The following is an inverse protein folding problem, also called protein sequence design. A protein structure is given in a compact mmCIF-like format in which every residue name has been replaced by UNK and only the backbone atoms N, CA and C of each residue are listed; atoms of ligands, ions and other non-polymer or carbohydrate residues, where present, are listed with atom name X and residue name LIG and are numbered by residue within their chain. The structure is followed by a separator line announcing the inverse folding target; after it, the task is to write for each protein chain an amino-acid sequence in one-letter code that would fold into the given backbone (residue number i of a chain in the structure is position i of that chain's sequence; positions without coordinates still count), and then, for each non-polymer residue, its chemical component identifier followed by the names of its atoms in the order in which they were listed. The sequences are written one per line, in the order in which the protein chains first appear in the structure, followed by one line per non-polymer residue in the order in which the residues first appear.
data_IF_438386231242
#
_entry.id   IF_438386231242
#
_cell.length_a   1.000
_cell.length_b   1.000
_cell.length_c   1.000
_cell.angle_alpha   90.00
_cell.angle_beta   90.00
_cell.angle_gamma   90.00
#
_symmetry.space_group_name_H-M   'P 1'
#
loop_
_entity.id
_entity.type
_entity.pdbx_description
1 polymer ?
#
# COMPACT_ATOMS: atom_id res chain seq x y z
N UNK A 1 -16.59 -29.60 53.67
CA UNK A 1 -15.56 -28.19 53.03
C UNK A 1 -14.13 -29.19 52.12
N UNK A 2 -14.28 -29.13 50.94
CA UNK A 2 -13.22 -29.96 50.30
C UNK A 2 -12.55 -28.21 49.68
N UNK A 3 -11.21 -27.86 50.03
CA UNK A 3 -10.54 -26.83 49.73
C UNK A 3 -9.89 -27.41 48.27
N UNK A 4 -10.27 -27.35 47.25
CA UNK A 4 -9.36 -26.78 46.05
C UNK A 4 -8.34 -26.39 45.85
N UNK A 5 -7.16 -26.71 45.12
CA UNK A 5 -5.93 -25.83 45.43
C UNK A 5 -5.82 -24.83 44.31
N UNK A 6 -5.66 -23.57 44.42
CA UNK A 6 -5.31 -22.05 43.11
C UNK A 6 -4.29 -22.47 42.46
N UNK A 7 -4.15 -24.31 42.12
CA UNK A 7 -2.72 -24.12 41.53
C UNK A 7 -2.66 -24.53 40.00
N UNK A 8 -3.96 -24.37 39.34
CA UNK A 8 -4.50 -24.67 38.19
C UNK A 8 -4.41 -23.50 36.90
N UNK A 9 -4.22 -22.47 37.02
CA UNK A 9 -4.49 -21.13 36.30
C UNK A 9 -3.50 -20.97 35.49
N UNK A 10 -2.08 -21.62 35.99
CA UNK A 10 -0.97 -20.73 35.43
C UNK A 10 -0.10 -21.04 34.34
N UNK A 11 -0.88 -22.04 33.71
CA UNK A 11 -0.10 -22.70 31.83
C UNK A 11 -1.03 -22.37 30.91
N UNK A 12 -1.78 -21.30 31.41
CA UNK A 12 -2.57 -21.44 29.86
C UNK A 12 -2.86 -19.76 28.87
N UNK A 13 -1.72 -19.23 29.37
CA UNK A 13 -2.06 -18.18 29.18
C UNK A 13 -0.67 -17.57 27.77
N UNK A 14 0.06 -18.58 27.06
CA UNK A 14 1.40 -18.25 25.94
C UNK A 14 1.08 -18.89 24.52
N UNK A 15 -0.32 -19.11 24.23
CA UNK A 15 -0.89 -19.60 22.90
C UNK A 15 -1.36 -18.34 22.14
N UNK A 16 -0.86 -17.66 22.55
CA UNK A 16 -2.24 -16.42 21.37
C UNK A 16 -0.97 -15.41 20.70
N UNK A 17 0.03 -15.81 20.37
CA UNK A 17 0.46 -14.70 19.33
C UNK A 17 0.03 -15.21 17.98
N UNK A 18 -1.23 -14.55 17.59
CA UNK A 18 -1.23 -14.89 16.18
C UNK A 18 -0.10 -13.60 15.94
N UNK A 19 0.88 -14.08 15.64
CA UNK A 19 1.67 -13.52 14.20
C UNK A 19 0.70 -13.42 13.03
N UNK A 20 -0.57 -12.12 12.83
CA UNK A 20 -1.47 -11.76 11.84
C UNK A 20 0.01 -11.12 10.83
N UNK A 21 0.27 -12.31 10.24
CA UNK A 21 0.81 -11.97 9.01
C UNK A 21 0.49 -10.82 8.49
N UNK A 22 1.69 -10.17 8.31
CA UNK A 22 0.79 -9.14 7.18
C UNK A 22 0.78 -9.03 5.91
N UNK A 23 -0.60 -9.65 5.58
CA UNK A 23 -0.34 -10.19 4.18
C UNK A 23 -1.41 -8.95 3.43
N UNK A 24 -0.56 -8.39 2.73
CA UNK A 24 -1.06 -7.16 2.16
C UNK A 24 -2.52 -7.02 1.86
N UNK A 25 -3.19 -6.26 2.28
CA UNK A 25 -4.85 -6.07 2.05
C UNK A 25 -5.29 -6.41 0.46
N UNK A 26 -6.07 -7.29 0.18
CA UNK A 26 -6.89 -7.36 -0.73
C UNK A 26 -8.48 -6.79 -1.48
N UNK A 27 -8.69 -6.37 -2.54
CA UNK A 27 -9.71 -5.69 -2.52
C UNK A 27 -11.08 -6.06 -1.76
N UNK A 28 -11.17 -7.68 -1.68
CA UNK A 28 -12.01 -8.56 -1.58
C UNK A 28 -12.41 -8.32 0.01
N UNK A 29 -11.11 -8.48 0.96
CA UNK A 29 -10.74 -8.19 2.32
C UNK A 29 -10.94 -6.93 2.73
N UNK A 30 -11.06 -5.61 2.17
CA UNK A 30 -11.24 -4.14 2.47
C UNK A 30 -12.86 -3.97 2.17
N UNK A 31 -13.84 -4.98 1.42
CA UNK A 31 -15.06 -5.40 0.82
C UNK A 31 -15.59 -5.56 2.33
N UNK A 32 -15.05 -6.58 2.70
CA UNK A 32 -15.70 -7.47 3.87
C UNK A 32 -15.65 -6.58 5.43
N UNK A 33 -13.95 -5.98 5.37
CA UNK A 33 -13.89 -5.34 6.42
C UNK A 33 -14.84 -3.92 6.38
N UNK A 34 -15.37 -3.44 5.47
CA UNK A 34 -16.44 -2.13 5.32
C UNK A 34 -17.94 -2.61 5.69
N UNK A 35 -18.17 -4.10 5.16
CA UNK A 35 -19.43 -4.50 5.35
C UNK A 35 -19.47 -4.66 7.26
N UNK A 36 -18.27 -5.39 7.57
CA UNK A 36 -18.26 -5.52 9.18
C UNK A 36 -18.71 -4.47 10.30
N UNK A 37 -17.62 -2.91 9.11
CA UNK A 37 -17.88 -1.83 10.06
C UNK A 37 -19.52 -1.37 10.05
N UNK A 38 -19.97 -0.99 9.10
CA UNK A 38 -21.22 -0.46 8.41
C UNK A 38 -22.15 -1.48 9.49
N UNK A 39 -22.15 -2.82 9.39
CA UNK A 39 -23.12 -3.39 10.44
C UNK A 39 -23.16 -3.45 11.56
N UNK A 40 -21.63 -3.26 12.49
CA UNK A 40 -21.58 -2.27 13.75
C UNK A 40 -21.96 -1.41 13.71
N UNK A 41 -21.65 -0.66 12.66
CA UNK A 41 -22.41 1.11 13.38
C UNK A 41 -23.86 0.99 13.38
N UNK A 42 -24.81 -0.35 12.28
CA UNK A 42 -26.00 0.21 12.61
C UNK A 42 -26.50 -0.51 13.94
N UNK A 43 -25.98 -1.59 14.41
CA UNK A 43 -26.37 -2.50 15.92
C UNK A 43 -25.63 -1.13 16.81
N UNK A 44 -24.69 -0.23 16.55
CA UNK A 44 -24.35 0.46 17.86
C UNK A 44 -25.23 1.85 18.25
N UNK A 45 -25.74 2.28 17.16
CA UNK A 45 -25.96 3.63 17.15
C UNK A 45 -27.58 3.61 16.48
N UNK A 46 -28.58 4.48 17.27
CA UNK A 46 -29.78 4.58 17.25
C UNK A 46 -30.24 5.64 16.33
N UNK A 47 -29.76 6.67 16.57
CA UNK A 47 -29.97 7.78 15.62
C UNK A 47 -28.86 8.19 14.40
N UNK A 48 -29.94 8.36 13.22
CA UNK A 48 -29.38 8.37 11.60
C UNK A 48 -28.15 8.96 12.07
N UNK A 49 -28.10 10.31 12.42
CA UNK A 49 -26.69 11.06 12.47
C UNK A 49 -25.41 10.46 13.07
N UNK A 50 -25.51 9.66 14.13
CA UNK A 50 -24.58 8.83 15.26
C UNK A 50 -23.87 7.86 13.75
N UNK A 51 -24.93 7.16 13.41
CA UNK A 51 -24.98 5.82 12.28
C UNK A 51 -24.28 6.77 10.85
N UNK A 52 -24.70 7.25 10.43
CA UNK A 52 -23.83 8.47 9.23
C UNK A 52 -22.52 8.97 9.35
N UNK A 53 -22.34 9.57 10.75
CA UNK A 53 -21.10 9.67 11.31
C UNK A 53 -20.39 8.38 11.49
N UNK A 54 -20.45 7.23 11.71
CA UNK A 54 -20.13 5.91 11.75
C UNK A 54 -19.69 5.37 10.50
N UNK A 55 -20.79 5.32 9.49
CA UNK A 55 -20.20 4.54 8.25
C UNK A 55 -19.24 5.70 7.36
N UNK A 56 -19.32 7.23 7.88
CA UNK A 56 -18.40 7.91 7.00
C UNK A 56 -17.28 7.41 7.42
N UNK A 57 -16.50 6.83 8.76
CA UNK A 57 -15.50 6.45 8.86
C UNK A 57 -15.17 5.18 8.62
N UNK A 58 -16.23 4.50 8.56
CA UNK A 58 -16.15 3.14 7.38
C UNK A 58 -15.74 3.27 5.98
N UNK A 59 -16.01 4.04 5.73
CA UNK A 59 -15.69 4.47 4.14
C UNK A 59 -14.43 5.05 4.19
N UNK A 60 -13.97 5.89 4.93
CA UNK A 60 -12.62 6.51 5.07
C UNK A 60 -11.66 5.15 4.92
N UNK A 61 -11.89 4.46 6.06
CA UNK A 61 -11.27 2.92 6.27
C UNK A 61 -11.11 2.44 5.04
N UNK A 62 -12.23 1.71 4.11
CA UNK A 62 -12.30 0.76 2.96
C UNK A 62 -11.42 1.94 2.50
N UNK A 63 -11.69 3.45 1.60
CA UNK A 63 -10.93 4.15 0.74
C UNK A 63 -9.23 3.58 1.12
N UNK A 64 -8.99 3.83 2.25
CA UNK A 64 -7.54 3.83 2.59
C UNK A 64 -6.88 2.42 2.30
N UNK A 65 -7.88 1.07 2.59
CA UNK A 65 -7.64 -0.06 2.43
C UNK A 65 -7.18 -0.53 0.79
N UNK A 66 -8.54 -0.17 0.01
CA UNK A 66 -8.20 -0.54 -1.44
C UNK A 66 -7.05 0.40 -1.66
N UNK A 67 -6.79 1.81 -1.26
CA UNK A 67 -5.29 2.45 -2.06
C UNK A 67 -4.23 1.66 -2.16
N UNK A 68 -4.35 0.98 -0.54
CA UNK A 68 -2.96 -0.04 -0.71
C UNK A 68 -3.17 -1.26 -1.01
N UNK A 69 -4.27 -1.42 -1.46
CA UNK A 69 -4.25 -2.85 -1.86
C UNK A 69 -4.12 -2.51 -3.60
N UNK A 70 -4.65 -1.25 -4.15
CA UNK A 70 -4.42 -1.24 -5.36
C UNK A 70 -2.35 -0.45 -6.25
N UNK A 71 -2.24 0.13 -4.24
CA UNK A 71 -0.35 0.54 -4.77
C UNK A 71 0.49 -0.91 -4.71
N UNK A 72 -0.14 -1.74 -3.55
CA UNK A 72 1.18 -3.37 -3.70
C UNK A 72 0.95 -3.81 -5.19
N UNK A 73 -0.23 -3.87 -5.69
CA UNK A 73 -0.53 -4.57 -7.14
C UNK A 73 -0.36 -3.67 -8.22
N UNK A 74 -0.01 -1.97 -7.86
CA UNK A 74 0.47 -1.48 -9.00
C UNK A 74 2.24 -1.12 -8.90
N UNK A 75 2.83 -1.61 -7.29
CA UNK A 75 4.63 -1.37 -7.36
C UNK A 75 5.50 -2.26 -8.33
N UNK A 76 5.23 -3.29 -8.76
CA UNK A 76 5.95 -3.56 -9.71
C UNK A 76 6.02 -3.13 -11.41
N UNK A 77 4.54 -2.31 -11.41
CA UNK A 77 4.56 -1.76 -12.99
C UNK A 77 5.14 -0.74 -12.67
N UNK A 78 5.59 0.06 -11.66
CA UNK A 78 5.78 1.43 -10.76
C UNK A 78 6.93 1.50 -11.19
N UNK A 79 7.22 0.17 -10.66
CA UNK A 79 9.15 0.10 -10.67
C UNK A 79 10.00 -0.03 -12.35
N UNK A 80 8.96 -1.02 -13.27
CA UNK A 80 9.73 -0.68 -14.36
C UNK A 80 9.27 0.95 -14.85
N UNK A 81 8.43 1.21 -14.48
CA UNK A 81 8.62 2.34 -15.32
C UNK A 81 9.73 3.76 -14.71
N UNK A 82 10.02 3.50 -13.24
CA UNK A 82 10.96 4.39 -12.90
C UNK A 82 12.58 3.72 -13.72
N UNK A 83 12.36 2.37 -13.73
CA UNK A 83 13.81 1.99 -14.58
C UNK A 83 13.63 2.15 -15.76
N UNK A 84 12.60 2.34 -16.82
CA UNK A 84 12.56 2.74 -18.06
C UNK A 84 12.96 4.28 -18.30
N UNK A 85 12.66 5.21 -17.30
CA UNK A 85 12.63 6.16 -17.26
C UNK A 85 14.15 7.17 -16.94
N UNK A 86 14.87 5.82 -15.96
CA UNK A 86 16.41 6.33 -15.66
C UNK A 86 16.95 5.89 -17.24
N UNK A 87 17.14 4.49 -17.59
CA UNK A 87 17.44 4.38 -18.84
C UNK A 87 17.34 5.31 -20.24
N UNK A 88 15.97 5.94 -19.67
CA UNK A 88 16.09 7.13 -21.00
C UNK A 88 16.88 8.02 -20.67
N UNK A 89 16.88 8.51 -19.30
CA UNK A 89 17.60 9.85 -19.22
C UNK A 89 19.07 9.34 -19.01
N UNK A 90 19.31 8.49 -18.67
CA UNK A 90 20.93 7.96 -19.08
C UNK A 90 21.35 8.23 -20.42
N UNK A 91 20.62 7.48 -21.64
CA UNK A 91 20.97 7.55 -23.20
C UNK A 91 20.89 8.66 -23.13
N UNK A 92 19.68 9.56 -22.63
CA UNK A 92 19.85 11.57 -23.12
C UNK A 92 21.13 11.82 -22.39
N UNK A 93 22.01 11.49 -21.25
CA UNK A 93 23.28 12.16 -20.64
C UNK A 93 24.21 11.44 -21.57
N UNK A 94 24.22 10.32 -21.54
CA UNK A 94 25.79 9.33 -22.44
C UNK A 94 25.55 9.96 -23.93
N UNK A 95 25.32 10.83 -24.57
CA UNK A 95 24.99 11.00 -25.93
C UNK A 95 26.40 12.09 -26.16
N UNK A 96 27.48 12.23 -26.05
CA UNK A 96 28.55 13.39 -26.09
C UNK A 96 28.43 13.45 -27.48
N UNK A 97 27.86 12.71 -28.72
CA UNK A 97 28.03 13.05 -30.14
C UNK A 97 27.26 13.66 -30.86
N UNK A 98 26.38 14.58 -30.76
CA UNK A 98 25.84 15.81 -30.90
C UNK A 98 25.73 17.01 -31.12
N UNK A 99 27.20 17.24 -31.04
CA UNK A 99 28.15 18.06 -31.46
C UNK A 99 29.32 17.74 -31.86
N UNK A 100 30.17 17.31 -32.30
CA UNK A 100 31.31 17.43 -33.06
C UNK A 100 31.54 19.06 -33.93
N UNK A 101 31.33 20.36 -34.26
CA UNK A 101 31.22 21.16 -34.91
C UNK A 101 32.83 21.38 -35.33
N UNK A 102 33.60 20.79 -35.28
CA UNK A 102 35.16 20.89 -35.63
C UNK A 102 35.61 20.52 -36.61
N UNK A 103 35.36 19.26 -37.32
CA UNK A 103 35.97 18.97 -38.10
C UNK A 103 34.85 19.37 -39.58
N UNK A 104 33.76 20.34 -39.97
CA UNK A 104 33.72 21.25 -40.42
C UNK A 104 34.25 22.34 -41.46
N UNK A 105 34.83 22.80 -40.11
CA UNK A 105 35.74 23.96 -40.80
C UNK A 105 36.74 24.11 -41.38
N UNK A 106 37.84 22.83 -41.24
CA UNK A 106 38.84 22.77 -42.02
C UNK A 106 38.82 22.46 -43.40
N UNK A 107 37.34 21.78 -44.07
CA UNK A 107 37.27 22.12 -45.54
C UNK A 107 36.90 23.20 -45.99
N UNK A 108 36.85 24.20 -45.22
CA UNK A 108 36.69 25.68 -46.52
C UNK A 108 37.79 26.46 -46.11
N UNK A 109 38.78 26.43 -45.53
CA UNK A 109 40.09 27.11 -45.90
C UNK A 109 40.89 26.02 -46.98
N UNK A 110 40.38 25.40 -47.49
CA UNK A 110 41.54 25.00 -49.04
C UNK A 110 40.62 25.20 -50.26
N UNK A 111 39.30 25.75 -50.37
CA UNK A 111 38.46 26.41 -51.20
C UNK A 111 38.77 27.96 -51.24
#
# INVERSE_FOLDING_TARGET
MPRLPLALFLAAGLAFSASAGAESPTLETCARAYGTCVDTCTERHDSESAQAGCTTRCAASRAKCEAEAGYEQAKPWLRDQIDKLEDFLRGFRDDPEATAPAERESRYKDL
#
